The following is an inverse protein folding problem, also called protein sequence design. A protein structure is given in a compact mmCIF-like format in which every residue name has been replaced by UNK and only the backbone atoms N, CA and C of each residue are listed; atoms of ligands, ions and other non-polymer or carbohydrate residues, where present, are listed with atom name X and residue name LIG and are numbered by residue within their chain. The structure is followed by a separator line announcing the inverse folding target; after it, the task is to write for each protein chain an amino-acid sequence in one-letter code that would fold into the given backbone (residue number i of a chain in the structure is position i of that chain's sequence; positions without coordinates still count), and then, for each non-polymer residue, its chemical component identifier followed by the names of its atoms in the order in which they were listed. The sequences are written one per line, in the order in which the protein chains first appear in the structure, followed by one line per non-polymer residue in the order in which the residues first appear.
data_IF_383726863450
#
_entry.id   IF_383726863450
#
_cell.length_a   1.000
_cell.length_b   1.000
_cell.length_c   1.000
_cell.angle_alpha   90.00
_cell.angle_beta   90.00
_cell.angle_gamma   90.00
#
_symmetry.space_group_name_H-M   'P 1'
#
loop_
_entity.id
_entity.type
_entity.pdbx_description
1 polymer ?
#
# COMPACT_ATOMS: atom_id res chain seq x y z
N UNK A 1 -7.67 45.46 13.56
CA UNK A 1 -7.56 46.76 12.20
C UNK A 1 -8.89 46.97 11.77
N UNK A 2 -10.16 46.06 12.09
CA UNK A 2 -11.29 45.63 11.25
C UNK A 2 -12.35 46.42 12.26
N UNK A 3 -12.22 46.33 13.49
CA UNK A 3 -12.95 46.86 14.55
C UNK A 3 -12.57 48.02 14.97
N UNK A 4 -11.50 48.68 14.55
CA UNK A 4 -10.73 50.11 14.87
C UNK A 4 -11.53 50.72 14.26
N UNK A 5 -11.30 50.65 13.15
CA UNK A 5 -11.98 51.59 11.22
C UNK A 5 -13.02 51.21 11.94
N UNK A 6 -13.88 50.48 12.39
CA UNK A 6 -15.59 50.64 12.59
C UNK A 6 -15.69 51.49 13.80
N UNK A 7 -15.11 51.84 14.57
CA UNK A 7 -15.31 52.72 15.68
C UNK A 7 -15.24 53.75 14.90
N UNK A 8 -14.05 54.32 14.61
CA UNK A 8 -13.65 55.94 14.27
C UNK A 8 -14.70 56.17 13.10
N UNK A 9 -15.29 55.35 12.73
CA UNK A 9 -16.57 55.46 10.91
C UNK A 9 -17.60 56.06 12.22
N UNK A 10 -17.90 55.42 13.01
CA UNK A 10 -19.16 55.73 14.12
C UNK A 10 -18.96 56.64 14.84
N UNK A 11 -18.02 56.58 15.46
CA UNK A 11 -17.47 57.66 16.38
C UNK A 11 -17.43 59.18 16.07
N UNK A 12 -17.65 59.49 14.48
CA UNK A 12 -17.50 60.22 13.31
C UNK A 12 -19.08 60.68 13.44
N UNK A 13 -19.77 59.67 13.14
CA UNK A 13 -21.06 59.86 12.54
C UNK A 13 -22.26 59.19 13.55
N UNK A 14 -21.95 59.54 14.77
CA UNK A 14 -22.76 58.78 16.28
C UNK A 14 -22.45 59.02 17.18
N UNK A 15 -23.08 58.03 18.38
CA UNK A 15 -22.46 58.73 19.84
C UNK A 15 -21.52 57.64 20.11
N UNK A 16 -21.02 58.22 21.17
CA UNK A 16 -19.98 56.80 21.73
C UNK A 16 -20.27 55.71 22.25
N UNK A 17 -21.55 55.42 22.68
CA UNK A 17 -22.10 53.89 22.65
C UNK A 17 -22.26 52.95 22.14
N UNK A 18 -22.73 53.52 20.99
CA UNK A 18 -23.03 53.34 19.12
C UNK A 18 -22.03 52.41 18.34
N UNK A 19 -20.99 53.48 18.70
CA UNK A 19 -19.44 53.39 18.44
C UNK A 19 -18.91 52.22 18.88
N UNK A 20 -19.25 51.88 20.02
CA UNK A 20 -18.42 50.63 20.83
C UNK A 20 -18.86 50.13 20.65
N UNK A 21 -20.30 50.03 20.81
CA UNK A 21 -21.28 48.28 20.46
C UNK A 21 -20.75 47.78 18.71
N UNK A 22 -20.84 48.61 17.93
CA UNK A 22 -20.21 48.14 16.81
C UNK A 22 -18.62 47.90 16.59
N UNK A 23 -18.02 48.48 16.93
CA UNK A 23 -16.79 47.83 17.25
C UNK A 23 -16.68 46.09 17.99
N UNK A 24 -16.84 46.51 19.39
CA UNK A 24 -17.38 45.23 19.97
C UNK A 24 -17.97 43.97 19.38
N UNK A 25 -19.02 44.18 18.45
CA UNK A 25 -19.61 43.30 17.83
C UNK A 25 -18.47 43.00 16.38
N UNK A 26 -18.25 44.10 15.68
CA UNK A 26 -17.34 42.97 15.16
C UNK A 26 -15.86 42.24 15.46
N UNK A 27 -15.11 42.76 16.72
CA UNK A 27 -14.26 41.95 17.36
C UNK A 27 -15.05 40.21 17.42
N UNK A 28 -16.09 40.32 18.01
CA UNK A 28 -16.93 39.06 18.60
C UNK A 28 -16.73 38.54 17.56
N UNK A 29 -17.53 38.84 16.45
CA UNK A 29 -17.44 37.98 14.52
C UNK A 29 -16.19 37.72 14.19
N UNK A 30 -14.66 38.74 14.47
CA UNK A 30 -13.97 38.54 13.72
C UNK A 30 -13.11 36.94 14.93
N UNK A 31 -13.70 36.50 15.67
CA UNK A 31 -12.97 35.43 16.24
C UNK A 31 -13.06 34.66 15.41
N UNK A 32 -11.71 33.78 15.20
CA UNK A 32 -11.83 32.58 14.10
C UNK A 32 -11.89 31.19 14.65
N UNK A 33 -12.81 31.10 15.91
CA UNK A 33 -13.08 29.93 16.93
C UNK A 33 -13.49 28.53 16.06
N UNK A 34 -14.43 28.55 14.70
CA UNK A 34 -14.51 27.57 14.56
C UNK A 34 -12.95 27.42 13.61
N UNK A 35 -11.94 28.00 13.25
CA UNK A 35 -11.04 27.56 11.95
C UNK A 35 -10.07 26.97 13.22
N UNK A 36 -9.77 27.27 14.38
CA UNK A 36 -8.68 26.81 15.56
C UNK A 36 -9.52 25.30 15.61
N UNK A 37 -10.63 24.46 15.21
CA UNK A 37 -10.97 23.06 15.63
C UNK A 37 -11.33 22.42 14.06
N UNK A 38 -11.55 23.25 12.95
CA UNK A 38 -11.73 23.15 11.94
C UNK A 38 -10.70 21.91 10.94
N UNK A 39 -9.81 22.48 10.90
CA UNK A 39 -8.75 21.04 10.70
C UNK A 39 -8.22 20.02 11.57
N UNK A 40 -7.99 20.37 13.28
CA UNK A 40 -7.59 19.43 14.00
C UNK A 40 -8.53 18.40 13.98
N UNK A 41 -9.78 19.02 14.16
CA UNK A 41 -11.14 17.79 14.43
C UNK A 41 -11.05 16.55 13.11
N UNK A 42 -11.50 17.28 11.69
CA UNK A 42 -11.05 16.12 11.12
C UNK A 42 -9.21 15.34 10.40
N UNK A 43 -8.68 15.84 11.21
CA UNK A 43 -7.19 14.96 11.71
C UNK A 43 -7.77 13.87 12.43
N UNK A 44 -7.92 14.11 13.58
CA UNK A 44 -8.32 13.26 14.63
C UNK A 44 -9.21 12.59 14.09
N UNK A 45 -10.71 12.98 13.77
CA UNK A 45 -11.39 11.81 13.25
C UNK A 45 -10.56 10.90 12.10
N UNK A 46 -10.21 11.73 10.90
CA UNK A 46 -9.68 10.68 9.92
C UNK A 46 -8.72 9.47 10.50
N UNK A 47 -7.68 10.14 11.72
CA UNK A 47 -6.70 9.09 11.94
C UNK A 47 -7.28 8.22 12.84
N UNK A 48 -8.01 8.45 13.42
CA UNK A 48 -9.00 7.12 14.10
C UNK A 48 -9.89 6.25 13.37
N UNK A 49 -10.60 7.35 11.99
CA UNK A 49 -10.97 5.83 10.62
C UNK A 49 -10.11 4.97 10.24
N UNK A 50 -8.88 5.73 9.71
CA UNK A 50 -7.72 4.96 9.33
C UNK A 50 -7.73 3.89 9.99
N UNK A 51 -7.19 4.07 11.81
CA UNK A 51 -6.47 2.67 12.22
C UNK A 51 -7.82 1.73 12.56
N UNK A 52 -9.43 2.02 13.07
CA UNK A 52 -10.43 1.14 12.46
C UNK A 52 -9.53 0.17 11.62
N UNK A 53 -9.75 0.93 10.17
CA UNK A 53 -9.13 0.21 8.92
C UNK A 53 -8.36 -0.73 8.68
N UNK A 54 -7.28 -0.62 9.53
CA UNK A 54 -5.60 -1.49 9.72
C UNK A 54 -5.24 -0.36 8.74
N UNK A 55 -5.39 1.12 8.93
CA UNK A 55 -4.46 2.01 8.07
C UNK A 55 -3.86 3.06 9.12
N UNK A 56 -2.75 2.53 9.79
CA UNK A 56 -1.96 3.27 10.15
C UNK A 56 -0.70 4.52 9.43
N UNK A 57 -1.17 5.54 9.72
CA UNK A 57 -0.67 7.16 9.85
C UNK A 57 0.55 7.47 10.54
N UNK A 58 1.69 7.06 10.21
CA UNK A 58 2.61 7.65 11.43
C UNK A 58 2.83 9.42 10.65
N UNK A 59 2.91 9.60 9.35
CA UNK A 59 3.40 10.69 9.20
C UNK A 59 2.08 11.80 8.42
N UNK A 60 1.81 12.11 9.17
CA UNK A 60 0.20 13.24 8.49
C UNK A 60 0.54 14.10 7.15
N UNK A 61 1.61 14.64 7.05
CA UNK A 61 1.75 15.48 5.78
C UNK A 61 1.67 14.55 4.48
N UNK A 62 2.35 13.53 4.96
CA UNK A 62 2.58 12.15 3.66
C UNK A 62 1.06 11.48 3.34
N UNK A 63 0.11 11.16 4.59
CA UNK A 63 -0.96 11.09 3.86
C UNK A 63 -1.48 12.07 3.54
N UNK A 64 -1.93 13.44 3.86
CA UNK A 64 -2.22 14.38 3.23
C UNK A 64 -1.38 14.68 1.49
N UNK A 65 -0.82 14.25 1.54
CA UNK A 65 0.21 14.41 -0.45
C UNK A 65 -0.29 13.48 -0.89
N UNK A 66 -0.73 12.55 -0.29
CA UNK A 66 -1.30 11.09 -0.80
C UNK A 66 -2.05 11.73 -2.24
N UNK A 67 -3.02 12.77 -1.84
CA UNK A 67 -3.85 13.29 -2.47
C UNK A 67 -3.62 13.67 -4.40
N UNK A 68 -2.04 13.67 -3.81
CA UNK A 68 -1.14 14.38 -5.13
C UNK A 68 -0.53 13.24 -6.07
N UNK A 69 -0.22 12.14 -5.30
CA UNK A 69 0.42 10.81 -6.17
C UNK A 69 -0.08 11.02 -7.69
N UNK A 70 0.98 10.87 -8.63
CA UNK A 70 1.03 10.50 -9.78
C UNK A 70 1.39 9.20 -10.31
N UNK A 71 2.04 8.64 -9.45
CA UNK A 71 3.00 7.66 -9.76
C UNK A 71 2.95 6.85 -8.44
N UNK A 72 2.97 5.06 -8.42
CA UNK A 72 3.06 4.10 -7.81
C UNK A 72 3.92 3.53 -8.23
N UNK A 73 4.76 3.09 -7.21
CA UNK A 73 5.52 2.25 -7.21
C UNK A 73 5.43 0.81 -6.06
N UNK A 74 5.42 -0.12 -6.92
CA UNK A 74 5.40 -1.27 -6.61
C UNK A 74 6.20 -2.56 -6.33
N UNK A 75 6.98 -3.13 -5.46
CA UNK A 75 7.73 -3.77 -5.00
C UNK A 75 6.93 -5.02 -5.68
N UNK A 76 7.72 -6.03 -5.99
CA UNK A 76 6.38 -7.32 -5.94
C UNK A 76 6.35 -8.34 -4.68
N UNK A 77 7.42 -8.83 -4.03
CA UNK A 77 7.42 -9.98 -3.56
C UNK A 77 6.27 -9.45 -1.64
N UNK A 78 5.66 -9.97 -1.24
CA UNK A 78 4.90 -9.66 -0.35
C UNK A 78 4.15 -8.00 -0.31
N UNK A 79 4.09 -7.83 -1.26
CA UNK A 79 3.25 -6.65 -1.63
C UNK A 79 1.75 -7.12 -2.84
N UNK A 80 2.54 -6.93 -4.52
CA UNK A 80 1.46 -7.52 -5.38
C UNK A 80 1.20 -9.13 -5.30
N UNK A 81 2.39 -9.97 -4.50
CA UNK A 81 2.61 -11.31 -4.32
C UNK A 81 2.02 -11.37 -2.74
N UNK A 82 1.99 -12.94 -2.49
CA UNK A 82 2.14 -12.97 -1.63
C UNK A 82 3.01 -13.30 -0.75
N UNK A 83 3.98 -13.53 -1.09
CA UNK A 83 5.66 -13.45 -0.59
C UNK A 83 6.09 -14.69 0.17
N UNK A 84 4.97 -15.36 -0.75
CA UNK A 84 5.18 -16.96 -0.28
C UNK A 84 5.11 -17.21 -1.11
N UNK A 85 6.31 -18.44 -1.84
CA UNK A 85 6.19 -19.50 -3.06
C UNK A 85 5.27 -20.71 -2.63
N UNK A 86 4.86 -20.98 -3.82
CA UNK A 86 3.48 -22.18 -3.55
C UNK A 86 3.87 -22.67 -4.91
N UNK A 87 3.40 -24.90 -4.38
CA UNK A 87 3.61 -25.43 -5.70
C UNK A 87 2.44 -24.84 -6.14
N UNK A 88 2.90 -24.72 -7.63
CA UNK A 88 1.58 -24.15 -8.65
C UNK A 88 1.23 -25.76 -9.40
N UNK A 89 2.32 -26.33 -10.03
CA UNK A 89 1.87 -27.73 -10.64
C UNK A 89 2.77 -28.55 -10.37
N UNK A 90 2.46 -30.26 -10.76
CA UNK A 90 3.31 -30.87 -10.25
C UNK A 90 2.69 -31.86 -11.13
N UNK A 91 3.71 -32.12 -12.21
CA UNK A 91 3.61 -33.08 -13.72
C UNK A 91 4.64 -34.44 -13.22
N UNK A 92 3.35 -35.40 -13.63
CA UNK A 92 4.42 -36.68 -13.96
C UNK A 92 5.04 -36.90 -15.50
N UNK A 93 5.95 -37.10 -16.03
CA UNK A 93 6.24 -37.12 -16.79
C UNK A 93 7.18 -38.51 -17.42
N UNK A 94 6.78 -39.68 -16.38
CA UNK A 94 7.03 -41.03 -16.00
C UNK A 94 5.98 -41.99 -16.11
N UNK A 95 5.40 -42.92 -16.95
CA UNK A 95 4.16 -43.26 -16.53
C UNK A 95 4.04 -44.66 -15.48
N UNK A 96 5.16 -44.29 -14.91
CA UNK A 96 5.36 -45.11 -13.67
C UNK A 96 4.87 -44.71 -12.06
N UNK A 97 4.49 -43.22 -12.06
CA UNK A 97 4.40 -42.69 -10.86
C UNK A 97 3.24 -41.79 -11.45
N UNK A 98 2.55 -41.51 -10.19
CA UNK A 98 1.41 -40.29 -10.14
C UNK A 98 2.07 -39.33 -9.73
N UNK A 99 1.27 -38.19 -10.47
CA UNK A 99 1.44 -36.99 -9.51
C UNK A 99 1.73 -36.42 -8.24
N UNK A 100 0.63 -37.26 -7.59
CA UNK A 100 0.85 -37.41 -5.86
C UNK A 100 2.21 -37.95 -5.48
N UNK A 101 2.49 -39.00 -6.46
CA UNK A 101 3.50 -39.83 -5.84
C UNK A 101 4.70 -38.69 -5.95
N UNK A 102 4.75 -38.12 -7.56
CA UNK A 102 5.60 -36.66 -7.24
C UNK A 102 5.92 -36.06 -6.04
N UNK A 103 4.90 -35.58 -5.71
CA UNK A 103 4.78 -34.70 -5.01
C UNK A 103 5.25 -35.20 -3.64
N UNK A 104 5.08 -36.48 -2.89
CA UNK A 104 5.60 -37.32 -2.00
C UNK A 104 6.98 -37.68 -1.81
N UNK A 105 7.32 -38.16 -2.92
CA UNK A 105 8.98 -38.17 -3.27
C UNK A 105 9.72 -36.81 -3.03
N UNK A 106 9.15 -35.82 -3.58
CA UNK A 106 9.57 -34.39 -3.46
C UNK A 106 9.61 -34.01 -2.16
N UNK A 107 8.91 -33.94 -1.43
CA UNK A 107 8.20 -33.55 -0.06
C UNK A 107 9.08 -34.59 1.20
N UNK A 108 9.37 -35.80 0.98
CA UNK A 108 10.00 -36.74 1.64
C UNK A 108 11.80 -35.87 1.27
N UNK A 109 12.40 -35.96 0.24
CA UNK A 109 13.58 -35.74 0.46
C UNK A 109 13.71 -34.03 0.29
N UNK A 110 12.82 -33.57 0.78
CA UNK A 110 13.18 -31.77 0.91
C UNK A 110 13.06 -31.76 2.08
N UNK A 111 12.10 -32.74 3.56
CA UNK A 111 11.46 -32.98 4.74
C UNK A 111 13.15 -32.52 5.64
N UNK A 112 14.44 -32.39 5.24
CA UNK A 112 15.33 -32.08 6.26
C UNK A 112 15.88 -30.50 5.80
N UNK A 113 15.84 -30.56 4.42
CA UNK A 113 16.05 -28.55 3.69
C UNK A 113 15.51 -27.58 4.64
N UNK A 114 16.39 -26.57 5.08
CA UNK A 114 15.69 -25.55 5.12
C UNK A 114 15.93 -24.78 4.26
N UNK A 115 15.25 -24.65 3.17
CA UNK A 115 15.27 -23.78 1.91
C UNK A 115 13.32 -23.75 2.04
N UNK A 116 13.28 -22.35 1.31
CA UNK A 116 11.73 -22.36 1.05
C UNK A 116 11.21 -23.42 0.23
N UNK A 117 11.53 -24.12 -0.81
CA UNK A 117 11.17 -25.33 -1.33
C UNK A 117 10.63 -26.19 -0.50
N UNK A 118 11.50 -26.47 0.75
CA UNK A 118 10.78 -27.88 1.57
C UNK A 118 9.62 -27.18 2.10
N UNK A 119 9.59 -25.78 2.75
CA UNK A 119 8.49 -25.87 3.39
C UNK A 119 7.11 -25.51 2.26
N UNK A 120 7.15 -25.24 1.43
CA UNK A 120 6.44 -25.17 0.22
C UNK A 120 5.75 -26.20 0.06
N UNK A 121 6.63 -27.28 -0.56
CA UNK A 121 6.20 -28.92 -0.88
C UNK A 121 5.72 -29.59 0.36
N UNK A 122 5.94 -28.98 1.54
CA UNK A 122 5.32 -30.16 2.46
C UNK A 122 4.05 -29.08 3.51
N UNK A 123 3.91 -27.90 2.80
CA UNK A 123 2.72 -27.25 3.01
C UNK A 123 1.74 -27.99 2.15
N UNK A 124 1.90 -28.14 0.59
CA UNK A 124 1.23 -28.84 -0.31
C UNK A 124 0.94 -30.61 -0.01
N UNK A 125 1.75 -31.15 0.46
CA UNK A 125 1.14 -32.32 0.94
C UNK A 125 0.62 -32.27 1.53
N UNK A 126 0.14 -31.57 2.83
CA UNK A 126 -0.82 -31.59 3.82
C UNK A 126 -2.12 -30.99 3.35
N UNK A 127 -2.08 -29.93 2.41
CA UNK A 127 -3.47 -29.71 1.84
C UNK A 127 -3.97 -30.28 1.20
N UNK A 128 -3.51 -31.65 0.62
CA UNK A 128 -3.71 -32.58 0.04
C UNK A 128 -3.83 -33.87 0.48
N UNK A 129 -3.49 -33.91 1.84
CA UNK A 129 -4.29 -34.97 3.25
C UNK A 129 -3.20 -35.67 2.49
N UNK A 130 -1.87 -36.09 1.75
CA UNK A 130 -0.93 -37.16 1.45
C UNK A 130 -0.32 -37.52 2.74
N UNK A 131 0.39 -38.54 3.11
CA UNK A 131 1.32 -39.15 3.94
C UNK A 131 2.76 -38.84 3.17
N UNK A 132 3.74 -37.81 4.27
CA UNK A 132 4.94 -37.55 4.27
C UNK A 132 5.59 -38.84 4.14
N UNK A 133 6.44 -39.29 3.18
CA UNK A 133 7.20 -40.65 3.79
C UNK A 133 8.66 -40.17 4.41
N UNK A 134 9.43 -40.90 4.61
CA UNK A 134 10.66 -41.18 5.65
C UNK A 134 11.85 -41.19 4.17
N UNK A 135 12.42 -40.45 4.58
CA UNK A 135 14.20 -40.05 3.76
C UNK A 135 15.10 -40.21 4.96
N UNK A 136 16.48 -41.03 4.20
CA UNK A 136 17.57 -41.15 4.86
C UNK A 136 18.38 -40.63 3.76
N UNK A 137 20.01 -40.70 4.23
CA UNK A 137 20.48 -40.17 3.15
C UNK A 137 20.86 -38.70 2.95
N UNK A 138 20.37 -37.58 3.41
CA UNK A 138 20.44 -36.50 2.99
C UNK A 138 21.16 -35.43 3.00
N UNK A 139 21.30 -35.14 1.47
CA UNK A 139 22.67 -34.69 1.03
C UNK A 139 21.82 -33.21 -0.05
N UNK A 140 22.89 -31.79 0.44
CA UNK A 140 22.43 -30.92 0.09
C UNK A 140 23.26 -30.27 -0.82
N UNK A 141 22.83 -30.27 -2.10
CA UNK A 141 24.12 -30.06 -3.66
C UNK A 141 23.54 -28.42 -3.94
N UNK A 142 24.68 -27.51 -2.91
CA UNK A 142 25.14 -26.13 -3.31
C UNK A 142 24.54 -25.64 -4.53
N UNK A 143 23.43 -24.32 -4.63
CA UNK A 143 23.09 -23.78 -5.69
C UNK A 143 22.55 -25.29 -6.91
N UNK A 144 22.24 -26.30 -6.64
CA UNK A 144 21.74 -27.62 -7.48
C UNK A 144 20.52 -28.22 -7.41
N UNK A 145 20.53 -28.80 -5.84
CA UNK A 145 19.65 -29.42 -5.26
C UNK A 145 19.60 -30.17 -3.89
N UNK A 146 18.80 -31.06 -4.07
CA UNK A 146 19.05 -31.81 -2.83
C UNK A 146 19.26 -33.27 -3.37
N UNK A 147 19.83 -34.29 -2.71
CA UNK A 147 19.49 -36.08 -2.66
C UNK A 147 19.50 -36.66 -1.62
N UNK A 148 19.18 -37.66 -1.79
CA UNK A 148 19.15 -38.99 -0.70
C UNK A 148 17.93 -40.68 -0.97
N UNK A 149 17.79 -41.27 0.13
CA UNK A 149 17.06 -42.08 -0.53
C UNK A 149 15.45 -42.21 0.34
N UNK A 150 14.41 -42.07 -0.47
CA UNK A 150 13.32 -42.61 -0.07
C UNK A 150 12.51 -43.96 -0.41
N UNK A 151 12.21 -44.60 0.35
CA UNK A 151 11.62 -46.15 -0.28
C UNK A 151 12.34 -46.82 -0.95
N UNK A 152 13.90 -46.69 -0.42
CA UNK A 152 14.90 -47.88 -0.77
C UNK A 152 15.29 -47.07 -2.34
N UNK A 153 15.00 -46.32 -3.07
CA UNK A 153 14.99 -45.57 -4.13
C UNK A 153 16.01 -44.27 -3.86
N UNK A 154 17.30 -43.85 -5.04
CA UNK A 154 17.79 -43.06 -5.09
C UNK A 154 16.64 -41.36 -5.28
N UNK A 155 16.70 -40.63 -5.03
CA UNK A 155 15.80 -39.36 -5.19
C UNK A 155 16.67 -38.18 -5.32
N UNK A 156 16.71 -37.60 -6.22
CA UNK A 156 17.38 -36.11 -6.50
C UNK A 156 16.07 -35.12 -6.91
N UNK A 157 15.96 -34.29 -6.08
CA UNK A 157 14.65 -33.15 -6.17
C UNK A 157 15.92 -32.01 -6.95
N UNK A 158 16.29 -31.25 -8.00
CA UNK A 158 17.20 -30.22 -8.48
C UNK A 158 16.62 -29.14 -9.33
N UNK A 159 16.94 -27.97 -9.58
CA UNK A 159 16.95 -26.99 -10.84
C UNK A 159 17.10 -27.57 -12.09
N UNK A 160 17.59 -26.85 -13.34
CA UNK A 160 18.11 -27.01 -14.61
C UNK A 160 19.46 -27.34 -14.99
N UNK A 161 20.29 -26.47 -13.87
CA UNK A 161 21.73 -26.43 -13.88
C UNK A 161 22.13 -27.67 -13.48
N UNK A 162 21.37 -28.96 -12.28
CA UNK A 162 21.65 -30.48 -12.46
C UNK A 162 22.18 -30.89 -13.77
N UNK A 163 21.09 -31.15 -14.77
CA UNK A 163 21.15 -31.75 -15.94
C UNK A 163 22.36 -31.00 -16.62
N UNK A 164 22.81 -29.71 -16.80
CA UNK A 164 24.26 -29.81 -17.43
C UNK A 164 25.51 -29.81 -17.21
N UNK A 165 25.12 -29.81 -15.28
CA UNK A 165 26.45 -30.60 -14.47
C UNK A 165 26.72 -31.88 -14.60
N UNK A 166 25.55 -32.93 -14.94
CA UNK A 166 26.22 -34.26 -14.87
C UNK A 166 26.11 -34.90 -16.31
N UNK A 167 26.26 -33.94 -17.56
CA UNK A 167 26.28 -33.69 -19.16
C UNK A 167 25.02 -34.90 -19.21
N UNK A 168 23.32 -34.45 -18.85
CA UNK A 168 22.53 -35.10 -19.08
C UNK A 168 21.66 -33.98 -19.95
N UNK A 169 20.29 -34.44 -21.38
CA UNK A 169 19.32 -33.57 -21.35
C UNK A 169 18.53 -33.63 -20.91
N UNK A 170 18.32 -31.99 -20.51
CA UNK A 170 16.68 -31.82 -19.76
C UNK A 170 15.70 -32.41 -20.01
N UNK A 171 14.74 -32.55 -19.67
CA UNK A 171 13.77 -33.23 -20.23
C UNK A 171 12.59 -32.35 -20.90
N UNK A 172 11.96 -32.35 -21.18
CA UNK A 172 10.60 -31.60 -21.77
C UNK A 172 9.50 -31.12 -21.25
N UNK A 173 9.93 -29.82 -20.67
CA UNK A 173 8.91 -28.75 -19.88
C UNK A 173 7.41 -28.69 -20.65
N UNK A 174 6.96 -28.95 -19.77
CA UNK A 174 5.21 -29.08 -20.59
C UNK A 174 5.16 -27.64 -20.66
N UNK A 175 4.36 -27.29 -22.09
CA UNK A 175 4.42 -26.22 -22.57
C UNK A 175 3.12 -24.98 -21.38
N UNK A 176 2.53 -26.16 -20.54
CA UNK A 176 1.64 -25.39 -19.33
C UNK A 176 2.37 -24.76 -18.58
N UNK A 177 3.38 -25.24 -18.08
CA UNK A 177 4.65 -24.62 -17.47
C UNK A 177 5.12 -23.16 -18.18
N UNK A 178 5.14 -22.06 -17.58
CA UNK A 178 5.56 -20.72 -17.77
C UNK A 178 6.64 -20.61 -17.11
N UNK A 179 7.71 -21.18 -18.23
CA UNK A 179 9.23 -20.60 -17.46
C UNK A 179 9.65 -19.18 -17.05
N UNK A 180 9.29 -18.36 -17.52
CA UNK A 180 8.89 -17.01 -16.84
C UNK A 180 9.07 -16.54 -16.01
N UNK A 181 8.00 -17.38 -14.95
CA UNK A 181 6.88 -16.82 -13.58
C UNK A 181 7.22 -17.99 -12.65
N UNK A 182 7.19 -18.98 -13.31
CA UNK A 182 7.62 -20.15 -12.14
C UNK A 182 8.82 -20.99 -11.73
N UNK A 183 9.49 -21.35 -11.12
CA UNK A 183 10.53 -22.05 -10.88
C UNK A 183 10.53 -23.52 -11.06
N UNK A 184 11.20 -23.64 -12.16
CA UNK A 184 10.96 -25.40 -12.57
C UNK A 184 12.14 -26.43 -11.49
N UNK A 185 11.63 -27.65 -10.66
CA UNK A 185 12.32 -27.99 -10.27
C UNK A 185 11.79 -29.38 -10.39
N UNK A 186 12.89 -30.65 -11.17
CA UNK A 186 12.77 -31.67 -11.58
C UNK A 186 13.10 -32.86 -10.33
N UNK A 187 12.45 -34.14 -10.47
CA UNK A 187 12.51 -35.22 -9.74
C UNK A 187 12.90 -35.84 -10.47
N UNK A 188 14.25 -36.71 -9.73
CA UNK A 188 14.86 -37.81 -10.82
C UNK A 188 14.47 -38.80 -9.67
N UNK A 189 14.57 -40.20 -9.67
CA UNK A 189 14.38 -41.06 -8.96
C UNK A 189 15.04 -43.01 -10.21
N UNK A 190 16.19 -42.94 -9.27
CA UNK A 190 17.08 -43.62 -9.51
C UNK A 190 17.73 -43.60 -11.04
N UNK A 191 18.43 -42.12 -11.18
CA UNK A 191 19.09 -41.42 -12.05
C UNK A 191 18.00 -41.01 -13.57
N UNK A 192 16.73 -41.81 -13.16
CA UNK A 192 15.19 -41.18 -14.32
C UNK A 192 14.87 -39.66 -14.19
N UNK A 193 14.66 -39.15 -14.82
CA UNK A 193 13.80 -37.56 -14.70
C UNK A 193 11.91 -38.53 -14.54
N UNK A 194 11.61 -37.97 -13.75
CA UNK A 194 10.15 -38.90 -13.70
C UNK A 194 9.37 -37.84 -13.14
N UNK A 195 9.48 -36.43 -12.99
CA UNK A 195 8.23 -35.46 -12.76
C UNK A 195 9.05 -33.76 -12.55
N UNK A 196 8.21 -33.26 -12.53
CA UNK A 196 8.29 -31.75 -12.45
C UNK A 196 7.26 -30.90 -11.12
N UNK A 197 7.91 -30.27 -10.17
CA UNK A 197 7.40 -29.62 -9.64
C UNK A 197 7.51 -28.15 -9.92
N UNK A 198 6.47 -27.38 -10.11
CA UNK A 198 7.22 -25.61 -10.13
C UNK A 198 6.42 -25.06 -8.99
N UNK A 199 7.22 -23.92 -9.00
CA UNK A 199 6.93 -23.17 -7.36
C UNK A 199 7.06 -21.56 -8.28
N UNK A 200 6.18 -20.71 -8.12
CA UNK A 200 5.53 -19.61 -7.96
C UNK A 200 5.20 -18.88 -7.13
N UNK A 201 5.84 -17.53 -6.67
CA UNK A 201 4.97 -16.80 -5.91
C UNK A 201 3.84 -15.68 -6.00
N UNK A 202 2.43 -16.62 -5.52
CA UNK A 202 1.40 -16.01 -6.17
C UNK A 202 0.91 -14.43 -6.17
N UNK A 203 0.44 -13.95 -7.26
CA UNK A 203 -0.18 -12.70 -7.64
C UNK A 203 -1.40 -12.82 -6.73
N UNK A 204 -1.62 -11.88 -5.84
CA UNK A 204 -3.12 -11.68 -5.06
C UNK A 204 -4.16 -11.74 -5.74
N UNK A 205 -5.32 -12.17 -5.73
CA UNK A 205 -6.42 -11.59 -7.01
C UNK A 205 -7.10 -10.65 -6.69
N UNK A 206 -6.43 -9.76 -5.37
CA UNK A 206 -6.85 -8.02 -5.57
C UNK A 206 -6.15 -7.50 -5.99
N UNK A 207 -4.78 -7.63 -5.98
CA UNK A 207 -4.11 -6.84 -7.39
C UNK A 207 -4.09 -6.08 -8.78
N UNK A 208 -4.88 -7.26 -9.29
CA UNK A 208 -5.19 -6.51 -10.24
C UNK A 208 -6.65 -5.77 -10.19
N UNK A 209 -7.68 -5.78 -9.49
CA UNK A 209 -8.17 -4.78 -9.28
C UNK A 209 -7.83 -3.49 -8.72
N UNK A 210 -6.61 -3.78 -7.60
CA UNK A 210 -5.99 -2.34 -7.09
C UNK A 210 -5.69 -1.69 -8.31
N UNK A 211 -4.94 -1.96 -9.46
CA UNK A 211 -3.89 -1.25 -10.32
C UNK A 211 -5.02 -0.93 -10.99
N UNK A 212 -6.12 -1.42 -11.61
CA UNK A 212 -7.18 -1.08 -12.60
C UNK A 212 -8.01 -0.29 -11.71
N UNK A 213 -8.18 0.22 -10.39
CA UNK A 213 -8.69 1.10 -9.80
C UNK A 213 -7.96 2.71 -9.93
N UNK A 214 -6.26 2.31 -9.54
CA UNK A 214 -5.56 3.07 -9.80
C UNK A 214 -5.52 4.53 -10.98
N UNK A 215 -5.56 3.38 -12.08
CA UNK A 215 -5.59 3.97 -13.40
C UNK A 215 -6.62 4.42 -13.08
N UNK A 216 -8.23 4.41 -12.82
CA UNK A 216 -9.64 4.95 -13.11
C UNK A 216 -9.33 6.23 -12.18
N UNK A 217 -8.26 6.03 -11.17
CA UNK A 217 -7.82 7.40 -10.10
C UNK A 217 -6.89 8.91 -11.25
N UNK A 218 -6.44 8.19 -12.58
CA UNK A 218 -5.10 8.91 -13.36
C UNK A 218 -3.94 8.52 -12.51
N UNK A 219 -3.66 7.46 -11.75
CA UNK A 219 -2.12 7.08 -10.93
C UNK A 219 -1.59 6.36 -12.08
N UNK A 220 -0.25 6.48 -12.17
CA UNK A 220 0.74 5.40 -12.77
C UNK A 220 0.95 4.18 -12.16
N UNK A 221 1.33 3.09 -12.40
CA UNK A 221 1.50 2.21 -11.68
C UNK A 221 2.67 1.13 -12.10
N UNK A 222 3.94 1.22 -11.55
CA UNK A 222 5.10 0.43 -11.79
C UNK A 222 5.53 -0.71 -10.77
N UNK A 223 6.17 -1.84 -11.58
CA UNK A 223 6.65 -3.25 -10.77
C UNK A 223 7.87 -2.73 -10.74
N UNK A 224 8.55 -2.38 -9.50
CA UNK A 224 10.33 -2.65 -9.33
C UNK A 224 10.42 -3.95 -8.51
N UNK A 225 11.36 -4.94 -8.88
CA UNK A 225 11.81 -6.58 -8.98
C UNK A 225 13.54 -6.12 -8.84
N UNK A 226 14.34 -7.26 -8.13
CA UNK A 226 15.17 -7.75 -8.23
C UNK A 226 14.99 -9.02 -9.20
N UNK A 227 14.38 -9.34 -10.10
CA UNK A 227 13.49 -10.43 -11.06
C UNK A 227 14.55 -9.91 -12.53
N UNK A 228 14.86 -11.01 -13.63
CA UNK A 228 14.80 -10.47 -14.88
C UNK A 228 13.55 -10.07 -15.49
N UNK A 229 14.14 -9.45 -16.44
CA UNK A 229 13.23 -8.96 -17.70
C UNK A 229 11.86 -8.83 -17.94
N UNK A 230 11.90 -10.60 -18.03
CA UNK A 230 11.25 -11.36 -18.66
C UNK A 230 9.74 -11.90 -17.27
N UNK A 231 10.31 -11.66 -16.08
CA UNK A 231 9.50 -12.20 -15.12
C UNK A 231 8.40 -10.73 -14.75
N UNK A 232 9.32 -9.78 -14.99
CA UNK A 232 8.78 -8.28 -14.68
C UNK A 232 7.64 -7.74 -15.58
N UNK A 233 7.99 -8.45 -16.63
CA UNK A 233 7.16 -7.89 -18.08
C UNK A 233 5.73 -9.09 -18.10
N UNK A 234 6.11 -10.11 -17.58
CA UNK A 234 5.12 -11.03 -17.24
C UNK A 234 3.80 -10.66 -16.61
N UNK A 235 4.25 -10.59 -15.21
CA UNK A 235 3.91 -9.76 -13.59
C UNK A 235 3.04 -8.29 -14.60
N UNK A 236 3.33 -7.50 -14.95
CA UNK A 236 3.24 -6.19 -15.25
C UNK A 236 2.25 -6.34 -16.11
N UNK A 237 2.04 -6.90 -17.00
CA UNK A 237 1.07 -7.33 -18.22
C UNK A 237 -0.08 -8.10 -17.53
N UNK A 238 0.50 -9.01 -16.60
CA UNK A 238 -1.28 -9.58 -16.28
C UNK A 238 -1.61 -8.79 -15.02
N UNK A 239 -1.19 -8.24 -15.05
CA UNK A 239 -1.85 -6.55 -13.95
C UNK A 239 -2.24 -5.51 -14.66
N UNK A 240 -1.96 -5.14 -15.80
CA UNK A 240 -2.12 -4.38 -16.53
C UNK A 240 -1.17 -2.97 -16.00
N UNK A 241 0.02 -3.15 -15.79
CA UNK A 241 0.80 -2.11 -15.05
C UNK A 241 1.20 -1.01 -16.42
N UNK A 242 1.34 -0.01 -15.75
CA UNK A 242 1.88 0.72 -17.05
C UNK A 242 3.76 0.64 -17.18
N UNK A 243 4.14 -0.27 -16.33
CA UNK A 243 5.59 -0.40 -16.78
C UNK A 243 6.14 -1.13 -15.36
N UNK A 244 7.37 -1.82 -15.81
CA UNK A 244 8.38 -2.00 -14.77
C UNK A 244 9.62 -1.93 -14.53
N UNK A 245 10.03 -2.12 -13.96
CA UNK A 245 11.82 -1.95 -13.66
C UNK A 245 12.51 -3.05 -12.98
N UNK A 246 12.93 -3.89 -13.88
CA UNK A 246 13.69 -5.32 -13.45
C UNK A 246 15.22 -5.26 -13.12
N UNK A 247 15.66 -6.09 -12.66
CA UNK A 247 17.05 -6.65 -12.27
C UNK A 247 17.73 -5.32 -11.11
N UNK A 248 16.62 -4.68 -10.58
CA UNK A 248 16.89 -3.54 -9.17
C UNK A 248 17.31 -4.27 -8.14
N UNK A 249 18.65 -4.18 -7.85
CA UNK A 249 19.50 -4.66 -6.25
C UNK A 249 19.09 -3.21 -5.35
N UNK A 250 18.87 -3.86 -4.01
CA UNK A 250 17.75 -3.24 -3.03
C UNK A 250 18.80 -1.90 -2.70
N UNK A 251 19.46 -1.51 -2.83
CA UNK A 251 20.40 -0.34 -2.88
C UNK A 251 20.48 0.43 -4.29
N UNK A 252 19.62 -0.19 -5.17
CA UNK A 252 19.50 0.94 -6.23
C UNK A 252 18.45 1.35 -6.20
N UNK A 253 17.34 0.60 -5.64
CA UNK A 253 15.81 1.22 -5.62
C UNK A 253 15.34 2.81 -4.95
N UNK A 254 16.15 2.98 -4.29
CA UNK A 254 15.74 4.97 -3.97
C UNK A 254 16.64 5.10 -5.28
N UNK A 255 17.50 4.72 -5.97
CA UNK A 255 17.72 5.61 -7.39
C UNK A 255 16.29 5.39 -8.06
N UNK A 256 16.10 4.49 -8.42
CA UNK A 256 14.78 4.50 -8.85
C UNK A 256 13.30 5.31 -9.40
N UNK A 257 13.32 5.59 -7.31
CA UNK A 257 12.74 6.90 -7.12
C UNK A 257 12.59 7.97 -7.49
N UNK A 258 14.04 8.34 -7.39
CA UNK A 258 14.45 9.60 -7.67
C UNK A 258 14.36 10.00 -8.79
N UNK A 259 14.37 9.00 -10.16
CA UNK A 259 14.34 9.18 -11.62
C UNK A 259 13.06 9.87 -11.65
N UNK A 260 12.24 9.57 -11.37
CA UNK A 260 10.35 9.87 -11.51
C UNK A 260 10.14 10.61 -10.83
N UNK A 261 10.62 11.45 -9.76
CA UNK A 261 11.09 12.41 -8.70
C UNK A 261 11.27 13.48 -9.96
N UNK A 262 12.67 13.17 -10.06
CA UNK A 262 13.70 14.09 -11.02
C UNK A 262 12.40 14.39 -12.35
N UNK A 263 11.79 13.62 -13.30
CA UNK A 263 10.45 13.85 -13.98
C UNK A 263 9.50 14.85 -13.48
N UNK A 264 9.28 15.27 -12.23
CA UNK A 264 8.23 15.67 -11.74
C UNK A 264 7.21 15.19 -11.35
N UNK A 265 7.39 13.50 -11.09
CA UNK A 265 6.00 12.88 -10.76
C UNK A 265 6.07 13.00 -9.05
N UNK A 266 5.25 12.79 -8.14
CA UNK A 266 4.72 12.86 -6.57
C UNK A 266 4.56 10.91 -6.49
N UNK A 267 5.67 10.69 -5.69
CA UNK A 267 5.61 9.10 -6.20
C UNK A 267 5.62 8.79 -4.78
N UNK A 268 4.74 7.66 -4.92
CA UNK A 268 4.47 6.48 -3.93
C UNK A 268 5.15 5.13 -3.97
N UNK A 269 5.90 4.66 -2.90
CA UNK A 269 6.88 3.24 -2.89
C UNK A 269 6.03 2.23 -2.04
N UNK A 270 5.83 1.21 -2.23
CA UNK A 270 4.93 0.42 -1.79
C UNK A 270 6.05 -1.15 -1.22
N UNK A 271 6.01 -1.40 -0.50
CA UNK A 271 7.09 -2.65 -0.16
C UNK A 271 6.66 -3.28 1.24
N UNK A 272 7.01 -4.33 1.46
CA UNK A 272 7.01 -5.09 3.20
C UNK A 272 8.27 -4.32 3.94
N UNK A 273 8.88 -3.41 3.42
CA UNK A 273 10.08 -2.62 4.43
C UNK A 273 11.14 -3.37 4.80
N UNK A 274 11.43 -4.39 5.05
CA UNK A 274 12.77 -5.07 5.00
C UNK A 274 13.81 -4.74 4.32
N UNK A 275 13.88 -4.74 2.73
CA UNK A 275 14.79 -4.49 1.48
C UNK A 275 14.22 -3.34 1.32
N UNK A 276 13.00 -2.48 1.53
CA UNK A 276 12.71 -1.63 0.83
C UNK A 276 12.89 -0.12 1.39
N UNK A 277 13.09 -0.38 2.77
CA UNK A 277 13.25 0.88 3.86
C UNK A 277 14.17 2.27 3.39
N UNK A 278 15.11 2.01 3.20
CA UNK A 278 15.48 3.40 2.45
C UNK A 278 14.68 3.65 0.64
N UNK A 279 13.93 3.04 0.15
CA UNK A 279 13.11 3.37 -1.10
C UNK A 279 11.54 4.03 -0.54
N UNK A 280 11.31 3.36 0.33
CA UNK A 280 9.98 3.68 1.20
C UNK A 280 10.79 5.54 2.02
N UNK A 281 11.87 5.65 2.75
CA UNK A 281 11.74 6.93 2.59
C UNK A 281 12.38 8.14 2.03
N UNK A 282 13.08 7.72 0.61
CA UNK A 282 13.21 8.38 -0.72
C UNK A 282 11.65 8.83 -1.56
N UNK A 283 10.48 7.79 -0.83
CA UNK A 283 9.44 7.89 -1.88
C UNK A 283 8.82 9.74 -0.82
N UNK A 284 7.93 10.53 -1.38
CA UNK A 284 6.77 11.48 -1.19
C UNK A 284 5.97 10.59 -0.16
N UNK A 285 5.49 9.38 -0.34
CA UNK A 285 4.97 8.43 0.65
C UNK A 285 5.21 7.48 0.28
N UNK A 286 6.03 7.07 1.81
CA UNK A 286 6.56 5.84 1.77
C UNK A 286 5.04 4.81 2.46
N UNK A 287 4.68 3.78 1.46
CA UNK A 287 3.89 2.62 2.03
C UNK A 287 4.72 1.50 2.41
N UNK A 288 4.20 1.44 3.84
CA UNK A 288 4.72 -0.32 4.28
C UNK A 288 3.34 -1.16 4.28
N UNK A 289 3.55 -2.30 3.55
CA UNK A 289 2.57 -3.54 3.39
C UNK A 289 2.79 -4.79 4.40
N UNK A 290 1.78 -4.94 5.20
CA UNK A 290 1.89 -6.23 5.94
C UNK A 290 2.19 -5.54 7.44
N UNK A 291 1.82 -6.38 8.73
CA UNK A 291 2.39 -6.64 9.97
C UNK A 291 3.96 -6.44 9.96
N UNK A 292 4.70 -5.56 8.89
CA UNK A 292 5.98 -5.47 8.78
C UNK A 292 7.20 -5.62 9.70
N UNK A 293 8.48 -5.95 9.40
CA UNK A 293 9.62 -5.79 10.59
C UNK A 293 9.31 -4.64 10.53
N UNK A 294 9.82 -4.58 12.74
CA UNK A 294 10.11 -3.36 12.98
C UNK A 294 11.11 -1.90 12.35
N UNK A 295 11.27 -2.49 11.57
CA UNK A 295 12.00 -1.58 10.42
C UNK A 295 11.38 -1.02 9.56
N UNK A 296 10.32 -2.12 8.88
CA UNK A 296 9.14 -1.09 8.02
C UNK A 296 8.15 0.34 8.28
N UNK A 297 8.13 -0.23 10.09
CA UNK A 297 7.13 0.53 11.16
C UNK A 297 7.77 1.93 11.49
N UNK A 298 9.68 1.66 11.20
CA UNK A 298 10.22 3.17 11.59
C UNK A 298 10.77 3.90 10.16
N UNK A 299 10.49 3.47 8.68
CA UNK A 299 10.54 3.87 7.62
C UNK A 299 9.55 4.44 7.01
N UNK A 300 8.31 3.82 7.43
CA UNK A 300 7.63 4.22 6.32
C UNK A 300 6.71 5.02 6.90
N UNK A 301 6.06 6.04 6.32
CA UNK A 301 4.76 7.23 6.46
C UNK A 301 3.65 6.52 6.94
N UNK A 302 3.12 5.16 6.02
CA UNK A 302 1.60 4.68 6.41
C UNK A 302 1.98 3.40 6.46
N UNK A 303 0.98 2.44 7.06
CA UNK A 303 1.62 1.37 7.30
C UNK A 303 -0.32 0.35 7.13
N UNK A 304 0.23 -0.54 6.00
CA UNK A 304 -1.26 -0.98 6.16
C UNK A 304 -1.34 -2.53 6.38
N UNK A 305 -2.24 -3.08 7.48
CA UNK A 305 -2.00 -3.88 8.57
C UNK A 305 -2.43 -5.27 7.96
N UNK A 306 -3.15 -5.13 6.93
CA UNK A 306 -4.13 -6.54 6.03
C UNK A 306 -3.22 -6.86 4.88
N UNK A 307 -1.72 -6.32 4.61
CA UNK A 307 -1.30 -6.64 3.28
C UNK A 307 -2.22 -6.99 2.02
N UNK A 308 -3.07 -6.08 1.98
CA UNK A 308 -3.96 -6.05 1.10
C UNK A 308 -2.95 -4.64 0.04
N UNK A 309 -3.18 -5.09 -1.53
CA UNK A 309 -3.19 -3.50 -2.40
C UNK A 309 -4.35 -3.06 -2.62
N UNK A 310 -5.55 -3.00 -2.07
CA UNK A 310 -6.46 -2.30 -1.93
C UNK A 310 -6.80 -1.54 -1.20
N UNK A 311 -6.23 -1.79 -0.01
CA UNK A 311 -5.88 -1.07 1.12
C UNK A 311 -4.93 0.38 0.29
N UNK A 312 -3.99 0.20 -0.32
CA UNK A 312 -3.45 1.80 -1.08
C UNK A 312 -4.51 2.43 -1.61
N UNK A 313 -5.18 1.72 -2.44
CA UNK A 313 -6.38 2.55 -3.07
C UNK A 313 -6.96 3.05 -2.36
N UNK A 314 -7.48 2.48 -1.29
CA UNK A 314 -8.60 2.82 0.05
C UNK A 314 -7.81 4.28 0.30
N UNK A 315 -6.65 4.22 0.93
CA UNK A 315 -5.84 5.05 1.90
C UNK A 315 -5.98 6.35 0.60
N UNK A 316 -5.48 6.24 -0.52
CA UNK A 316 -5.60 7.43 -1.26
C UNK A 316 -6.88 8.05 -1.83
N UNK A 317 -7.65 7.26 -1.73
CA UNK A 317 -9.24 7.99 -2.13
C UNK A 317 -9.61 8.61 -0.60
N UNK A 318 -9.36 8.21 0.53
CA UNK A 318 -9.26 8.36 2.19
C UNK A 318 -8.64 9.58 1.96
N UNK A 319 -7.10 9.85 2.24
CA UNK A 319 -6.63 11.48 1.69
C UNK A 319 -7.00 12.38 1.17
N UNK A 320 -7.52 12.12 -0.06
CA UNK A 320 -8.41 12.86 -1.06
C UNK A 320 -9.69 12.90 -0.21
N UNK A 321 -10.61 12.26 0.28
CA UNK A 321 -12.06 13.12 1.19
C UNK A 321 -11.55 13.63 2.10
N UNK A 322 -10.24 13.11 3.01
CA UNK A 322 -10.17 13.59 3.91
C UNK A 322 -9.74 15.32 4.12
N UNK A 323 -8.80 15.73 2.78
CA UNK A 323 -8.54 16.83 2.44
C UNK A 323 -9.78 17.71 2.17
N UNK A 324 -10.20 16.93 1.46
CA UNK A 324 -11.77 18.24 0.91
C UNK A 324 -12.67 18.22 1.73
N UNK A 325 -12.94 17.42 3.11
CA UNK A 325 -13.32 17.56 4.10
C UNK A 325 -12.61 19.19 4.64
N UNK A 326 -11.45 18.78 4.95
CA UNK A 326 -10.66 19.76 6.05
C UNK A 326 -10.96 21.29 4.62
N UNK A 327 -10.82 21.33 3.41
CA UNK A 327 -10.97 22.21 2.75
C UNK A 327 -12.58 23.02 3.07
N UNK A 328 -13.97 22.05 3.00
CA UNK A 328 -14.95 22.32 3.55
C UNK A 328 -15.08 22.95 4.43
N UNK A 329 -14.77 22.08 5.75
CA UNK A 329 -14.48 22.80 7.20
C UNK A 329 -13.86 24.58 7.22
N UNK A 330 -12.96 24.62 6.43
CA UNK A 330 -12.21 25.90 6.00
C UNK A 330 -13.25 26.64 5.69
N UNK A 331 -13.91 26.78 4.62
CA UNK A 331 -14.39 27.40 4.10
C UNK A 331 -16.03 28.04 4.96
N UNK A 332 -16.44 26.72 5.61
CA UNK A 332 -17.86 27.15 6.53
C UNK A 332 -16.92 27.80 7.99
N UNK A 333 -15.92 27.49 7.88
CA UNK A 333 -15.52 28.30 9.48
C UNK A 333 -14.79 30.38 9.42
N UNK A 334 -14.49 30.42 7.71
CA UNK A 334 -14.42 31.49 7.50
C UNK A 334 -15.79 32.13 6.64
N UNK A 335 -16.31 31.47 5.93
CA UNK A 335 -17.39 32.15 4.79
C UNK A 335 -18.34 33.41 5.62
N UNK A 336 -18.91 32.69 6.83
CA UNK A 336 -19.76 32.85 7.12
C UNK A 336 -19.29 34.92 7.74
N UNK A 337 -17.90 34.72 8.11
CA UNK A 337 -17.04 35.76 8.74
C UNK A 337 -17.19 37.41 6.88
N UNK A 338 -16.89 36.53 6.28
CA UNK A 338 -17.23 37.56 4.65
C UNK A 338 -18.20 38.65 4.86
N UNK A 339 -19.31 37.90 5.07
CA UNK A 339 -20.90 38.14 5.24
C UNK A 339 -20.94 38.52 6.67
N UNK A 340 -20.84 38.14 7.73
CA UNK A 340 -20.94 39.19 8.62
C UNK A 340 -20.52 40.26 9.59
N UNK A 341 -18.99 40.32 8.83
CA UNK A 341 -18.17 41.28 9.36
C UNK A 341 -18.70 42.76 9.03
N UNK A 342 -18.95 42.74 7.63
CA UNK A 342 -19.71 44.05 6.60
C UNK A 342 -20.97 44.13 7.94
N UNK A 343 -22.36 43.34 7.80
CA UNK A 343 -23.22 43.20 8.87
C UNK A 343 -23.29 44.04 10.07
N UNK A 344 -21.96 43.18 10.46
CA UNK A 344 -21.67 43.89 11.96
C UNK A 344 -21.13 45.18 12.11
N UNK A 345 -20.18 45.87 11.12
CA UNK A 345 -19.84 47.09 10.64
C UNK A 345 -20.83 48.42 10.49
N UNK A 346 -22.00 47.36 10.32
CA UNK A 346 -23.21 48.47 9.98
C UNK A 346 -23.23 48.79 8.52
N UNK A 347 -23.23 48.41 7.82
CA UNK A 347 -23.13 48.48 6.26
C UNK A 347 -24.43 48.42 5.73
N UNK A 348 -25.47 47.92 6.04
CA UNK A 348 -26.80 48.39 6.02
C UNK A 348 -27.88 49.21 7.05
N UNK A 349 -27.15 49.57 8.10
CA UNK A 349 -27.75 50.62 8.48
C UNK A 349 -28.79 51.85 7.72
N UNK A 350 -30.00 52.29 8.54
CA UNK A 350 -29.98 51.87 9.06
C UNK A 350 -31.18 50.28 9.76
N UNK A 351 -31.26 49.75 8.14
CA UNK A 351 -31.97 48.82 7.70
C UNK A 351 -32.59 47.80 8.87
N UNK A 352 -30.70 47.57 8.97
CA UNK A 352 -30.20 46.27 9.85
C UNK A 352 -29.21 46.23 9.90
N UNK A 353 -29.02 45.93 11.63
CA UNK A 353 -28.06 45.67 12.13
C UNK A 353 -27.54 44.08 12.94
N UNK A 354 -26.29 43.62 12.78
CA UNK A 354 -26.45 42.55 13.91
C UNK A 354 -25.94 42.96 15.31
N UNK A 355 -26.72 42.85 16.62
CA UNK A 355 -26.10 42.77 17.79
C UNK A 355 -24.98 41.64 17.96
N UNK A 356 -24.35 41.88 18.81
CA UNK A 356 -23.41 41.10 19.68
C UNK A 356 -23.92 40.08 20.32
N UNK A 357 -24.86 39.87 20.80
CA UNK A 357 -25.69 38.53 20.67
C UNK A 357 -25.48 37.71 19.51
N UNK A 358 -26.46 38.22 18.67
CA UNK A 358 -26.21 37.56 17.33
C UNK A 358 -25.19 37.13 16.99
N UNK A 359 -24.17 38.06 17.08
CA UNK A 359 -22.83 37.61 16.49
C UNK A 359 -21.83 36.33 17.45
N UNK A 360 -21.98 36.37 18.67
CA UNK A 360 -21.99 35.18 19.55
C UNK A 360 -22.58 33.98 19.00
N UNK A 361 -23.95 33.71 18.77
CA UNK A 361 -24.40 32.93 18.46
C UNK A 361 -24.61 32.44 16.71
N UNK A 362 -24.24 32.92 15.72
CA UNK A 362 -23.41 32.57 14.58
C UNK A 362 -22.23 31.73 14.76
N UNK A 363 -21.48 32.66 15.65
CA UNK A 363 -19.84 32.19 15.88
C UNK A 363 -19.98 30.54 16.88
N UNK A 364 -21.34 30.15 17.45
CA UNK A 364 -20.99 29.37 18.25
C UNK A 364 -21.87 27.94 17.41
N UNK A 365 -22.84 28.22 16.09
CA UNK A 365 -23.65 27.65 15.38
C UNK A 365 -22.62 27.85 14.07
N UNK A 366 -21.75 28.53 13.41
CA UNK A 366 -20.44 27.50 12.70
C UNK A 366 -19.41 26.55 13.00
N UNK A 367 -19.24 26.59 14.35
CA UNK A 367 -18.70 25.85 15.24
C UNK A 367 -19.20 24.40 15.06
N UNK A 368 -20.63 24.01 15.08
CA UNK A 368 -21.05 23.38 15.16
C UNK A 368 -21.47 22.63 13.74
N UNK A 369 -21.50 23.32 12.85
CA UNK A 369 -21.38 23.05 11.56
C UNK A 369 -20.73 22.29 11.29
N UNK A 370 -19.40 22.97 11.38
CA UNK A 370 -17.95 22.38 10.98
C UNK A 370 -17.52 20.86 11.92
N UNK A 371 -17.91 20.72 13.23
CA UNK A 371 -18.27 19.77 14.00
C UNK A 371 -18.62 18.30 13.18
N UNK A 372 -19.86 18.58 13.01
CA UNK A 372 -21.27 17.56 11.81
C UNK A 372 -20.39 17.59 10.45
N UNK A 373 -20.09 18.38 9.97
CA UNK A 373 -19.35 18.01 8.93
C UNK A 373 -18.35 17.15 9.04
N UNK A 374 -17.11 17.41 10.13
CA UNK A 374 -16.23 16.94 10.33
C UNK A 374 -16.18 14.92 10.57
N UNK A 375 -17.72 14.87 11.26
CA UNK A 375 -18.10 13.74 11.72
C UNK A 375 -18.92 12.63 10.54
N UNK A 376 -19.07 13.73 9.54
CA UNK A 376 -19.48 12.92 8.16
C UNK A 376 -18.43 12.21 7.40
N UNK A 377 -17.05 12.75 7.85
CA UNK A 377 -16.01 12.09 7.34
C UNK A 377 -16.17 9.98 7.36
N UNK A 378 -16.28 9.29 5.87
CA UNK A 378 -16.21 7.87 6.26
C UNK A 378 -15.23 7.09 5.71
N UNK A 379 -14.63 6.08 6.21
CA UNK A 379 -13.82 5.31 5.19
C UNK A 379 -15.00 3.78 4.71
N UNK A 380 -14.80 4.11 3.55
CA UNK A 380 -16.35 2.86 3.16
C UNK A 380 -14.90 1.36 2.96
#
# INVERSE_FOLDING_TARGET
MVGVATFIVWYINNDLAFALERMVTVMVISCPHALGVAIPLVAAISTTAAARHGLLIRNRTAFEDARKLTTIIFDKTGTLTKGSHEVQKVFSISDKYSSDEILQYAAAIQQHSEHYIARVMLKKLKEKNLQLWQSSGFTYMPGIGVSGSVNGKIVVAAGPNYFAQENMELPTIPSEIDQNTETVNFLMIDAEPVGIVTLADTIRETSAEAIEQLKQMHIKSFLLTGDNEKIAAAVSNKLGMDGYLANVLPHQKQEKIAEFQNKGEVVAMTGDGVNDAPALAAADVGIAVGSGTDVAAETADIILVNSDPKDVVQMIDFGRKTYRKMIQNLIWAVGYNVIAIPLAAGVLYPNFMLSPAMGAVLMSLSTVIVAINAKMLKLK
#
